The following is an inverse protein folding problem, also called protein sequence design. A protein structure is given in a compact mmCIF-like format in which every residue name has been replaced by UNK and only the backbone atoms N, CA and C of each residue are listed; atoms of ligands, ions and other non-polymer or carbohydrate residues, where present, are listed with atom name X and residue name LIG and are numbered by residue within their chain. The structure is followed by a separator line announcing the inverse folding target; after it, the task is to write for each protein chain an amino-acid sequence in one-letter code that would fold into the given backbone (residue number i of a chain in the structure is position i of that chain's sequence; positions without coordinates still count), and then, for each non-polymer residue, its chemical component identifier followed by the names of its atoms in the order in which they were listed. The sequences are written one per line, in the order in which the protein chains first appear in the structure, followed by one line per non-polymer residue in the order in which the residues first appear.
data_IF_246378781452
#
_entry.id   IF_246378781452
#
_cell.length_a   1.000
_cell.length_b   1.000
_cell.length_c   1.000
_cell.angle_alpha   90.00
_cell.angle_beta   90.00
_cell.angle_gamma   90.00
#
_symmetry.space_group_name_H-M   'P 1'
#
loop_
_entity.id
_entity.type
_entity.pdbx_description
1 polymer ?
#
# COMPACT_ATOMS: atom_id res chain seq x y z
N UNK A 1 -5.26 -9.74 -2.75
CA UNK A 1 -5.04 -9.61 -1.48
C UNK A 1 -5.87 -8.29 -0.76
N UNK A 2 -7.28 -8.43 -0.05
CA UNK A 2 -8.38 -7.44 0.28
C UNK A 2 -7.17 -6.02 0.89
N UNK A 3 -6.61 -6.01 1.62
CA UNK A 3 -5.69 -5.19 0.96
C UNK A 3 -4.66 -3.77 0.40
N UNK A 4 -4.70 -4.88 -0.23
CA UNK A 4 -3.73 -4.41 -1.73
C UNK A 4 -5.14 -3.72 -2.80
N UNK A 5 -6.47 -4.01 -2.91
CA UNK A 5 -7.50 -4.00 -3.44
C UNK A 5 -7.85 -2.77 -2.71
N UNK A 6 -8.24 -2.57 -1.65
CA UNK A 6 -8.28 -1.48 -0.75
C UNK A 6 -7.89 -0.19 -1.00
N UNK A 7 -6.37 -0.07 -0.43
CA UNK A 7 -4.87 0.80 -0.96
C UNK A 7 -5.22 0.92 -2.59
N UNK A 8 -5.41 0.13 -3.69
CA UNK A 8 -5.54 0.84 -5.12
C UNK A 8 -6.86 1.13 -5.32
N UNK A 9 -7.85 0.72 -4.97
CA UNK A 9 -9.31 0.57 -5.32
C UNK A 9 -10.28 1.74 -4.71
N UNK A 10 -9.98 1.55 -3.61
CA UNK A 10 -11.15 2.13 -3.01
C UNK A 10 -10.55 3.23 -1.95
N UNK A 11 -9.48 2.79 -1.53
CA UNK A 11 -8.70 4.32 -0.80
C UNK A 11 -8.69 5.66 -1.40
N UNK A 12 -8.22 5.70 -2.78
CA UNK A 12 -8.22 6.39 -4.05
C UNK A 12 -9.59 7.46 -4.14
N UNK A 13 -10.81 6.64 -3.86
CA UNK A 13 -11.96 7.14 -4.32
C UNK A 13 -12.83 7.78 -3.05
N UNK A 14 -12.17 7.33 -1.67
CA UNK A 14 -12.51 8.06 -0.32
C UNK A 14 -11.96 9.33 0.29
N UNK A 15 -10.39 8.98 -0.03
CA UNK A 15 -9.31 10.32 0.44
C UNK A 15 -9.06 10.60 -0.74
N UNK A 16 -8.16 11.83 -0.49
CA UNK A 16 -7.07 12.81 -1.29
C UNK A 16 -5.89 11.69 -1.19
N UNK A 17 -5.82 10.75 -1.77
CA UNK A 17 -4.17 10.01 -1.79
C UNK A 17 -3.25 9.78 -3.05
N UNK A 18 -1.98 10.44 -2.97
CA UNK A 18 -1.45 10.41 -4.05
C UNK A 18 -1.16 8.86 -4.34
N UNK A 19 -0.47 8.58 -5.75
CA UNK A 19 0.59 7.41 -5.68
C UNK A 19 1.63 6.72 -5.06
N UNK A 20 1.62 8.32 -4.52
CA UNK A 20 3.27 8.31 -3.50
C UNK A 20 2.18 6.95 -2.36
N UNK A 21 1.47 7.85 -1.56
CA UNK A 21 0.75 7.78 -0.53
C UNK A 21 0.51 6.26 -0.51
N UNK A 22 -0.04 5.41 -1.88
CA UNK A 22 -0.28 3.99 -2.03
C UNK A 22 0.64 3.12 -2.03
N UNK A 23 1.94 3.94 -2.54
CA UNK A 23 3.33 2.81 -2.65
C UNK A 23 3.35 2.89 -1.33
N UNK A 24 3.42 4.06 -0.28
CA UNK A 24 3.86 3.66 1.03
C UNK A 24 3.11 2.81 2.13
N UNK A 25 1.42 3.14 1.73
CA UNK A 25 0.56 1.74 2.35
C UNK A 25 1.17 0.58 2.04
N UNK A 26 1.27 0.16 1.10
CA UNK A 26 2.16 -1.57 -0.01
C UNK A 26 3.11 -1.63 0.81
N UNK A 27 4.24 -0.87 0.55
CA UNK A 27 5.52 -1.07 1.21
C UNK A 27 5.23 -1.38 2.68
N UNK A 28 4.65 -0.48 3.71
CA UNK A 28 4.54 -0.57 5.24
C UNK A 28 3.44 -2.22 5.07
N UNK A 29 2.56 -2.45 4.77
CA UNK A 29 2.01 -3.92 4.44
C UNK A 29 3.10 -5.15 4.44
N UNK A 30 4.15 -4.78 3.23
CA UNK A 30 4.83 -5.82 2.64
C UNK A 30 6.17 -5.83 3.85
N UNK A 31 6.43 -4.72 4.63
CA UNK A 31 7.72 -4.97 6.02
C UNK A 31 6.56 -5.61 6.94
N UNK A 32 5.21 -5.19 7.47
CA UNK A 32 5.08 -5.80 8.51
C UNK A 32 5.27 -7.58 8.26
N UNK A 33 4.38 -7.57 7.10
CA UNK A 33 4.57 -9.29 6.92
C UNK A 33 5.85 -9.44 7.30
N UNK A 34 6.93 -9.32 6.48
CA UNK A 34 8.34 -9.39 6.91
C UNK A 34 8.70 -9.92 8.81
N UNK A 35 8.52 -8.90 9.40
CA UNK A 35 8.97 -8.20 10.56
C UNK A 35 8.60 -8.93 11.68
N UNK A 36 7.07 -9.39 10.98
CA UNK A 36 6.25 -9.89 12.54
C UNK A 36 6.34 -11.40 11.89
N UNK A 37 5.62 -12.28 13.10
CA UNK A 37 5.46 -13.65 12.81
C UNK A 37 4.38 -14.09 12.82
N UNK A 38 3.53 -13.51 13.64
CA UNK A 38 1.69 -13.17 13.55
C UNK A 38 1.25 -12.07 13.01
N UNK A 39 0.40 -12.02 12.14
CA UNK A 39 -0.60 -11.36 11.48
C UNK A 39 -1.67 -10.83 12.88
N UNK A 40 -1.80 -10.09 13.19
CA UNK A 40 -3.22 -9.28 14.02
C UNK A 40 -3.52 -7.89 13.05
N UNK A 41 -4.91 -7.79 13.04
CA UNK A 41 -5.89 -7.38 11.73
C UNK A 41 -5.47 -5.63 12.51
N UNK A 42 -5.94 -5.37 13.54
CA UNK A 42 -5.56 -4.22 14.66
C UNK A 42 -4.45 -3.96 14.86
N UNK A 43 -2.86 -4.56 14.71
CA UNK A 43 -1.62 -3.92 14.89
C UNK A 43 -0.87 -3.86 13.49
N UNK A 44 -1.78 -4.16 12.50
CA UNK A 44 -1.42 -4.55 10.96
C UNK A 44 -1.89 -3.14 10.43
N UNK A 45 -3.01 -2.83 10.95
CA UNK A 45 -3.79 -1.44 10.65
C UNK A 45 -3.78 -0.19 11.15
N UNK A 46 -2.93 -0.46 12.54
CA UNK A 46 -2.24 0.81 13.43
C UNK A 46 -0.95 0.88 12.47
N UNK A 47 -0.29 0.34 12.13
CA UNK A 47 0.88 0.32 11.49
C UNK A 47 1.15 1.09 10.56
N UNK A 48 0.36 0.23 9.71
CA UNK A 48 -0.03 0.75 7.96
C UNK A 48 -0.39 2.06 7.52
N UNK A 49 -1.80 2.41 8.73
CA UNK A 49 -2.61 3.36 7.77
C UNK A 49 -2.16 4.19 8.33
N UNK A 50 -1.98 4.47 9.95
CA UNK A 50 -2.05 4.70 11.65
C UNK A 50 -3.17 6.25 11.25
N UNK A 51 -3.97 6.94 11.06
CA UNK A 51 -4.93 7.43 10.49
C UNK A 51 -6.39 6.63 11.39
N UNK A 52 -7.16 7.04 11.70
CA UNK A 52 -8.07 6.26 12.42
C UNK A 52 -8.97 5.98 11.57
N UNK A 53 -9.52 7.00 10.27
CA UNK A 53 -10.38 7.60 9.67
C UNK A 53 -10.25 6.07 8.74
N UNK A 54 -9.13 6.09 7.98
CA UNK A 54 -8.38 5.66 7.11
C UNK A 54 -8.60 3.48 7.66
N UNK A 55 -8.11 3.44 8.77
CA UNK A 55 -8.77 2.07 9.61
C UNK A 55 -10.59 2.11 9.77
N UNK A 56 -11.28 2.68 9.71
CA UNK A 56 -12.65 2.78 9.84
C UNK A 56 -13.16 2.32 8.30
N UNK A 57 -12.75 3.19 7.20
CA UNK A 57 -13.20 2.92 6.34
C UNK A 57 -12.28 1.16 5.65
N UNK A 58 -11.38 0.95 5.87
CA UNK A 58 -10.95 -0.64 5.71
C UNK A 58 -11.56 -1.82 6.55
N UNK A 59 -11.99 -1.10 7.50
CA UNK A 59 -12.48 -2.15 8.31
C UNK A 59 -14.13 -2.55 7.59
N UNK A 60 -14.90 -1.32 7.44
CA UNK A 60 -15.99 -1.39 6.36
C UNK A 60 -15.40 -2.10 5.19
N UNK A 61 -14.86 -1.81 4.51
CA UNK A 61 -14.12 -2.16 2.95
C UNK A 61 -14.25 -3.88 3.08
N UNK A 62 -13.61 -4.21 4.51
CA UNK A 62 -13.44 -5.83 5.01
C UNK A 62 -14.99 -6.50 5.25
N UNK A 63 -16.05 -5.51 6.00
CA UNK A 63 -17.21 -6.05 6.13
C UNK A 63 -18.04 -6.36 4.83
N UNK A 64 -18.22 -5.60 4.35
CA UNK A 64 -18.65 -5.29 2.90
C UNK A 64 -17.81 -6.88 1.86
N UNK A 65 -17.02 -6.99 1.90
CA UNK A 65 -15.96 -7.97 1.14
C UNK A 65 -16.34 -9.39 1.65
N UNK A 66 -16.49 -9.26 3.01
CA UNK A 66 -16.78 -10.74 3.59
C UNK A 66 -18.50 -11.05 3.57
N UNK A 67 -19.32 -10.04 3.53
CA UNK A 67 -20.52 -10.52 2.91
C UNK A 67 -20.71 -10.80 1.54
N UNK A 68 -20.29 -9.89 1.02
CA UNK A 68 -20.37 -10.40 -1.26
C UNK A 68 -20.20 -11.59 -1.11
N UNK A 69 -18.48 -11.97 -1.14
CA UNK A 69 -17.92 -13.14 -1.54
C UNK A 69 -18.65 -14.24 -0.17
N UNK A 70 -19.03 -13.82 0.72
CA UNK A 70 -19.55 -15.19 1.82
C UNK A 70 -18.55 -15.90 2.56
N UNK A 71 -17.41 -15.34 2.87
CA UNK A 71 -16.26 -15.35 3.27
C UNK A 71 -15.86 -14.77 4.97
N UNK A 72 -15.37 -15.63 5.30
CA UNK A 72 -14.73 -15.24 6.62
C UNK A 72 -12.96 -14.87 6.55
N UNK A 73 -12.85 -13.64 6.84
CA UNK A 73 -11.44 -13.35 6.84
C UNK A 73 -10.85 -13.43 8.25
N UNK A 74 -10.25 -13.99 8.47
CA UNK A 74 -9.58 -14.39 10.07
C UNK A 74 -9.03 -13.08 10.42
N UNK A 75 -9.14 -12.46 11.72
CA UNK A 75 -8.72 -11.01 12.26
C UNK A 75 -6.90 -11.38 12.69
N UNK A 76 -6.54 -12.97 13.23
CA UNK A 76 -5.22 -13.35 13.34
C UNK A 76 -4.99 -14.60 13.00
N UNK A 77 -3.85 -15.25 12.26
CA UNK A 77 -2.82 -15.79 11.32
C UNK A 77 -1.58 -16.24 11.92
N UNK A 78 -0.88 -16.71 11.32
CA UNK A 78 0.53 -17.15 11.68
C UNK A 78 1.06 -16.61 9.99
N UNK A 79 2.09 -15.98 10.05
CA UNK A 79 2.27 -15.61 9.01
C UNK A 79 4.00 -16.12 8.10
N UNK A 80 3.07 -16.98 6.96
CA UNK A 80 3.75 -18.20 6.36
C UNK A 80 4.70 -17.00 5.75
N UNK A 81 5.91 -17.15 5.99
CA UNK A 81 7.45 -16.32 5.10
C UNK A 81 7.33 -16.43 3.54
N UNK A 82 7.10 -18.05 3.11
CA UNK A 82 7.59 -18.18 2.20
C UNK A 82 5.94 -17.82 1.09
N UNK A 83 4.91 -17.36 1.43
CA UNK A 83 3.47 -16.39 0.76
C UNK A 83 4.27 -15.04 0.77
N UNK A 84 4.90 -14.53 1.94
CA UNK A 84 5.31 -13.29 1.96
C UNK A 84 6.37 -12.94 0.81
N UNK A 85 7.28 -14.20 0.68
CA UNK A 85 8.19 -14.04 -0.32
C UNK A 85 7.26 -14.04 -1.59
N UNK A 86 6.25 -14.60 -2.08
CA UNK A 86 5.62 -14.94 -3.14
C UNK A 86 4.94 -13.76 -3.74
N UNK A 87 3.96 -12.68 -2.27
CA UNK A 87 3.32 -11.85 -2.56
C UNK A 87 4.32 -10.38 -2.78
N UNK A 88 5.52 -10.46 -2.34
CA UNK A 88 6.36 -9.44 -2.66
C UNK A 88 6.99 -9.41 -4.24
N UNK A 89 7.28 -10.60 -4.69
CA UNK A 89 7.37 -10.75 -5.94
C UNK A 89 6.48 -10.08 -7.21
N UNK A 90 4.89 -10.24 -6.72
CA UNK A 90 4.02 -9.42 -7.36
C UNK A 90 3.61 -7.99 -6.81
N UNK A 91 3.83 -7.59 -5.53
CA UNK A 91 3.68 -5.94 -5.18
C UNK A 91 5.31 -5.46 -5.76
N UNK A 92 5.14 -5.13 -6.99
CA UNK A 92 5.87 -4.24 -7.80
C UNK A 92 5.49 -2.85 -7.50
N UNK A 93 6.46 -1.50 -6.84
CA UNK A 93 6.29 -0.36 -6.30
C UNK A 93 6.20 0.08 -7.77
N UNK A 94 5.92 0.10 -8.33
CA UNK A 94 5.65 1.26 -9.70
C UNK A 94 5.01 1.94 -10.31
N UNK A 95 5.14 2.73 -10.53
CA UNK A 95 4.54 4.37 -10.49
C UNK A 95 4.69 4.04 -12.36
N UNK A 96 3.57 4.07 -12.75
CA UNK A 96 3.15 4.12 -14.31
C UNK A 96 2.76 5.51 -14.74
N UNK A 97 3.15 6.18 -14.83
CA UNK A 97 3.02 8.09 -16.10
C UNK A 97 3.09 7.49 -17.41
N UNK A 98 1.80 7.91 -18.12
CA UNK A 98 1.45 8.18 -19.19
C UNK A 98 2.31 7.42 -20.61
N UNK A 99 2.36 6.39 -20.47
CA UNK A 99 2.66 5.07 -21.47
C UNK A 99 4.42 5.44 -21.42
N UNK A 100 4.76 6.36 -21.09
CA UNK A 100 6.01 6.85 -21.10
C UNK A 100 7.65 6.58 -20.48
N UNK A 101 6.94 6.20 -19.42
CA UNK A 101 7.78 6.72 -18.09
C UNK A 101 7.20 4.92 -17.19
N UNK A 102 8.11 4.38 -16.11
CA UNK A 102 7.67 3.87 -15.04
C UNK A 102 8.50 4.09 -14.11
N UNK A 103 8.31 4.55 -12.80
CA UNK A 103 9.14 4.75 -11.83
C UNK A 103 9.52 3.30 -11.30
N UNK A 104 10.11 2.77 -10.82
CA UNK A 104 10.74 1.39 -10.10
C UNK A 104 11.26 2.01 -8.94
N UNK A 105 10.11 1.69 -7.68
CA UNK A 105 10.41 2.52 -6.51
C UNK A 105 11.08 1.53 -5.87
N UNK A 106 12.35 1.16 -5.48
CA UNK A 106 13.48 0.64 -4.58
C UNK A 106 13.23 0.89 -3.21
N UNK A 107 12.51 0.89 -2.50
CA UNK A 107 12.70 1.37 -0.80
C UNK A 107 12.52 2.56 -0.57
N UNK A 108 13.06 3.49 0.27
CA UNK A 108 12.14 4.59 1.03
C UNK A 108 12.11 5.54 0.47
N UNK A 109 10.86 6.01 0.49
CA UNK A 109 9.95 7.03 -0.55
C UNK A 109 10.29 8.74 -0.28
N UNK A 110 11.29 8.96 0.85
CA UNK A 110 11.32 9.94 1.11
C UNK A 110 11.95 11.08 0.17
N UNK A 111 12.51 10.30 -0.56
CA UNK A 111 13.57 11.04 -2.22
C UNK A 111 12.34 11.04 -3.29
N UNK A 112 10.69 11.00 -3.34
CA UNK A 112 10.36 11.14 -4.38
C UNK A 112 8.84 12.29 -4.04
N UNK A 113 8.68 13.45 -4.24
CA UNK A 113 7.59 13.86 -4.35
C UNK A 113 6.84 14.29 -5.55
N UNK A 114 5.53 14.47 -5.26
CA UNK A 114 4.30 14.62 -6.42
C UNK A 114 4.22 16.02 -6.28
N UNK A 115 4.30 16.51 -7.84
CA UNK A 115 3.29 18.15 -7.39
C UNK A 115 2.62 18.40 -9.26
N UNK A 116 2.35 19.94 -8.75
CA UNK A 116 1.61 20.06 -10.32
C UNK A 116 1.90 21.86 -10.55
N UNK A 117 1.87 22.25 -11.67
CA UNK A 117 2.53 23.24 -12.03
C UNK A 117 1.59 23.60 -13.30
N UNK A 118 1.93 24.65 -14.31
CA UNK A 118 1.50 25.07 -15.69
C UNK A 118 1.92 24.20 -16.86
N UNK A 119 2.24 23.00 -16.99
CA UNK A 119 2.94 22.15 -17.63
C UNK A 119 2.29 20.79 -17.35
N UNK A 120 1.81 20.59 -16.41
CA UNK A 120 0.99 19.50 -15.85
C UNK A 120 1.70 19.04 -14.53
N UNK A 121 1.05 17.69 -14.46
CA UNK A 121 1.54 17.08 -12.83
C UNK A 121 3.15 16.57 -13.34
N UNK A 122 3.86 16.43 -12.29
CA UNK A 122 5.51 15.49 -12.10
C UNK A 122 5.59 15.25 -11.05
N UNK A 123 6.71 14.28 -10.66
CA UNK A 123 7.51 13.53 -9.85
C UNK A 123 8.54 13.80 -9.73
N UNK A 124 9.72 14.72 -9.05
CA UNK A 124 10.45 14.91 -8.12
C UNK A 124 11.58 14.22 -7.60
N UNK A 125 12.64 13.94 -8.24
CA UNK A 125 13.15 12.50 -7.22
C UNK A 125 14.06 13.58 -6.80
N UNK A 126 15.03 13.05 -5.77
CA UNK A 126 15.63 13.41 -4.95
C UNK A 126 16.91 12.04 -4.73
N UNK A 127 18.22 12.63 -4.56
CA UNK A 127 19.26 11.11 -4.45
C UNK A 127 19.98 11.66 -3.40
N UNK A 128 20.83 11.32 -2.69
CA UNK A 128 22.02 11.46 -1.69
C UNK A 128 23.21 11.22 -2.26
N UNK A 129 23.12 9.95 -2.50
CA UNK A 129 25.19 9.50 -3.54
C UNK A 129 24.12 8.34 -4.75
N UNK A 130 25.39 9.15 -5.96
CA UNK A 130 25.01 8.08 -6.83
C UNK A 130 25.65 7.07 -6.85
N UNK A 131 25.81 6.16 -7.78
CA UNK A 131 26.70 4.88 -7.70
C UNK A 131 26.38 4.30 -9.27
#
# INVERSE_FOLDING_TARGET
MIFKDYITKQLPQEYEVTKIDQVDFLNKSINFFNEKEDFVFEEFTNEVFSSKDIIESFENYKTDYEQDMQVNISESFEINSSAVKKIKRHFKSVIKLDQNFQIHIHGDQKFLKQGEDETGKFYQLYFNKEK
#
